data_IF_873438882310
#
_entry.id   IF_873438882310
#
_cell.length_a   1.000
_cell.length_b   1.000
_cell.length_c   1.000
_cell.angle_alpha   90.00
_cell.angle_beta   90.00
_cell.angle_gamma   90.00
#
_symmetry.space_group_name_H-M   'P 1'
#
loop_
_entity.id
_entity.type
_entity.pdbx_description
1 polymer ?
#
# COMPACT_ATOMS: atom_id res chain seq x y z
N UNK A 1 13.63 35.54 -15.05
CA UNK A 1 14.56 34.38 -14.56
C UNK A 1 15.93 34.21 -15.61
N UNK A 2 17.01 34.51 -14.78
CA UNK A 2 18.03 34.23 -15.62
C UNK A 2 18.68 32.35 -16.00
N UNK A 3 18.68 32.31 -17.24
CA UNK A 3 19.02 30.83 -17.32
C UNK A 3 19.99 30.36 -16.80
N UNK A 4 19.85 29.79 -15.56
CA UNK A 4 20.49 28.75 -15.14
C UNK A 4 21.93 28.26 -15.85
N UNK A 5 22.56 27.67 -16.75
CA UNK A 5 22.77 27.58 -17.93
C UNK A 5 24.26 28.46 -17.99
N UNK A 6 23.97 29.68 -18.12
CA UNK A 6 24.56 30.76 -18.65
C UNK A 6 25.41 30.75 -17.28
N UNK A 7 25.24 31.27 -16.07
CA UNK A 7 25.55 31.59 -15.00
C UNK A 7 26.50 30.71 -14.22
N UNK A 8 26.14 29.40 -14.43
CA UNK A 8 26.88 27.97 -14.66
C UNK A 8 28.14 27.98 -15.16
N UNK A 9 27.96 27.80 -16.56
CA UNK A 9 29.17 28.27 -17.51
C UNK A 9 30.08 29.09 -17.55
N UNK A 10 29.79 30.46 -16.87
CA UNK A 10 30.57 31.56 -16.21
C UNK A 10 31.04 31.42 -15.28
N UNK A 11 30.37 30.73 -14.59
CA UNK A 11 31.28 30.36 -12.77
C UNK A 11 32.19 29.22 -13.02
N UNK A 12 32.18 28.43 -13.71
CA UNK A 12 33.47 27.36 -14.44
C UNK A 12 34.24 27.53 -14.97
N UNK A 13 34.31 28.35 -16.35
CA UNK A 13 35.06 29.27 -16.65
C UNK A 13 36.13 30.35 -16.11
N UNK A 14 35.43 31.23 -15.12
CA UNK A 14 36.26 31.69 -14.07
C UNK A 14 37.20 31.16 -13.24
N UNK A 15 36.12 30.21 -12.41
CA UNK A 15 37.15 29.17 -11.46
C UNK A 15 38.06 28.56 -11.82
N UNK A 16 38.35 28.19 -13.30
CA UNK A 16 39.14 27.28 -14.10
C UNK A 16 40.12 28.35 -14.26
N UNK A 17 40.28 29.90 -14.60
CA UNK A 17 40.75 30.38 -14.80
C UNK A 17 41.54 31.32 -13.52
N UNK A 18 40.90 30.93 -12.73
CA UNK A 18 41.03 31.65 -11.17
C UNK A 18 42.33 30.00 -10.85
N UNK A 19 41.79 29.26 -10.59
CA UNK A 19 42.53 27.83 -10.54
C UNK A 19 44.11 28.17 -10.99
N UNK A 20 43.99 28.26 -12.77
CA UNK A 20 45.20 28.02 -13.02
C UNK A 20 46.13 29.05 -12.73
N UNK A 21 45.76 30.28 -12.05
CA UNK A 21 46.16 31.98 -11.76
C UNK A 21 47.20 31.45 -10.57
N UNK A 22 46.12 30.76 -9.53
CA UNK A 22 46.97 29.66 -8.50
C UNK A 22 47.80 29.00 -8.80
N UNK A 23 47.79 28.09 -9.95
CA UNK A 23 48.83 27.37 -9.96
C UNK A 23 49.91 27.85 -10.84
N UNK A 24 50.06 29.25 -11.01
CA UNK A 24 51.32 29.94 -11.22
C UNK A 24 51.67 30.83 -10.16
N UNK A 25 51.31 30.69 -8.57
CA UNK A 25 52.13 31.32 -8.34
C UNK A 25 51.25 32.70 -7.98
N UNK A 26 50.40 33.09 -8.49
CA UNK A 26 50.17 34.76 -8.68
C UNK A 26 48.78 35.22 -6.81
N UNK A 27 48.72 35.57 -6.26
CA UNK A 27 47.54 36.18 -5.51
C UNK A 27 46.64 36.43 -5.90
N UNK A 28 45.29 35.74 -4.83
CA UNK A 28 43.96 35.87 -5.39
C UNK A 28 43.95 36.98 -4.78
N UNK A 29 43.29 38.10 -5.28
CA UNK A 29 41.96 39.07 -5.10
C UNK A 29 40.97 39.07 -4.34
N UNK A 30 40.46 39.39 -3.74
CA UNK A 30 38.94 38.93 -2.99
C UNK A 30 38.18 38.49 -3.42
N UNK A 31 37.55 39.24 -4.95
CA UNK A 31 36.81 38.49 -5.63
C UNK A 31 37.09 37.41 -6.48
N UNK A 32 38.07 37.15 -6.65
CA UNK A 32 38.41 35.41 -7.32
C UNK A 32 38.35 34.95 -6.46
N UNK A 33 38.61 35.09 -4.83
CA UNK A 33 38.38 33.76 -4.12
C UNK A 33 37.01 33.94 -3.44
N UNK A 34 35.88 34.90 -3.69
CA UNK A 34 34.15 34.69 -3.42
C UNK A 34 33.67 33.79 -4.52
N UNK A 35 34.58 34.03 -6.02
CA UNK A 35 33.83 33.04 -6.95
C UNK A 35 34.36 31.72 -6.89
N UNK A 36 35.19 31.65 -6.19
CA UNK A 36 35.59 29.91 -5.72
C UNK A 36 34.62 29.17 -4.61
N UNK A 37 34.60 30.11 -3.74
CA UNK A 37 32.89 30.23 -2.71
C UNK A 37 31.78 29.66 -2.75
N UNK A 38 31.43 30.52 -4.46
CA UNK A 38 30.22 30.18 -5.51
C UNK A 38 30.31 29.46 -6.18
N UNK A 39 30.98 29.32 -6.43
CA UNK A 39 31.41 28.00 -7.10
C UNK A 39 31.39 26.55 -6.76
N UNK A 40 31.95 26.41 -4.65
CA UNK A 40 31.86 25.67 -4.17
C UNK A 40 30.56 25.20 -3.57
N UNK A 41 29.84 26.56 -3.81
CA UNK A 41 28.46 26.49 -3.06
C UNK A 41 27.33 26.11 -4.06
N UNK A 42 27.46 26.52 -5.21
CA UNK A 42 26.79 25.99 -6.77
C UNK A 42 26.87 24.20 -7.07
N UNK A 43 28.42 23.83 -7.06
CA UNK A 43 28.62 22.04 -6.61
C UNK A 43 27.52 21.42 -5.70
N UNK A 44 27.78 22.22 -4.34
CA UNK A 44 27.13 21.10 -3.48
C UNK A 44 25.80 21.43 -3.46
N UNK A 45 25.06 22.14 -3.71
CA UNK A 45 23.89 22.76 -4.44
C UNK A 45 23.03 21.55 -4.85
N UNK A 46 24.17 21.26 -6.08
CA UNK A 46 23.69 20.36 -7.42
C UNK A 46 23.93 18.70 -6.92
N UNK A 47 24.64 18.47 -5.80
CA UNK A 47 24.77 17.53 -5.58
C UNK A 47 23.74 16.98 -4.29
N UNK A 48 23.36 18.01 -3.31
CA UNK A 48 21.78 18.09 -2.54
C UNK A 48 21.27 17.74 -3.73
N UNK A 49 20.38 18.38 -4.38
CA UNK A 49 19.32 18.25 -5.24
C UNK A 49 19.30 16.79 -5.78
N UNK A 50 20.71 16.56 -6.64
CA UNK A 50 20.80 14.68 -7.09
C UNK A 50 20.36 14.29 -6.04
N UNK A 51 20.98 14.31 -4.86
CA UNK A 51 20.90 13.29 -3.90
C UNK A 51 19.70 12.96 -3.30
N UNK A 52 19.04 13.93 -2.89
CA UNK A 52 17.19 14.26 -3.02
C UNK A 52 16.24 14.01 -3.87
N UNK A 53 16.72 14.20 -5.18
CA UNK A 53 15.73 13.32 -6.29
C UNK A 53 15.99 11.68 -6.31
N UNK A 54 17.31 11.45 -5.86
CA UNK A 54 17.88 10.20 -5.93
C UNK A 54 16.82 9.64 -5.01
N UNK A 55 16.92 9.59 -3.68
CA UNK A 55 16.52 9.38 -2.41
C UNK A 55 14.94 9.27 -2.48
N UNK A 56 14.16 10.51 -3.48
CA UNK A 56 13.18 10.62 -3.58
C UNK A 56 12.08 9.34 -4.42
N UNK A 57 13.46 9.21 -5.38
CA UNK A 57 13.20 8.18 -6.17
C UNK A 57 12.76 6.14 -5.49
N UNK A 58 13.81 6.40 -4.70
CA UNK A 58 14.33 5.13 -3.82
C UNK A 58 12.71 5.37 -2.39
N UNK A 59 12.44 6.38 -2.38
CA UNK A 59 11.57 6.17 -1.54
C UNK A 59 10.20 5.55 -2.36
N UNK A 60 9.95 6.20 -3.82
CA UNK A 60 8.77 6.00 -4.50
C UNK A 60 8.70 4.41 -4.75
N UNK A 61 10.20 3.76 -5.02
CA UNK A 61 10.54 2.65 -5.53
C UNK A 61 9.83 1.43 -4.33
N UNK A 62 10.09 1.83 -3.11
CA UNK A 62 9.76 1.19 -2.09
C UNK A 62 8.82 0.94 -1.54
N UNK A 63 7.59 2.36 -1.84
CA UNK A 63 6.17 2.49 -1.31
C UNK A 63 5.44 1.84 -2.69
N UNK A 64 6.25 1.81 -4.02
CA UNK A 64 5.40 1.02 -4.96
C UNK A 64 5.20 -0.19 -4.41
N UNK A 65 6.36 -0.73 -4.20
CA UNK A 65 6.63 -2.40 -3.52
C UNK A 65 5.88 -2.82 -2.34
N UNK A 66 5.77 -2.16 -1.62
CA UNK A 66 4.59 -1.90 -0.33
C UNK A 66 3.59 -2.21 -0.61
N UNK A 67 3.36 -1.57 -1.69
CA UNK A 67 1.65 -1.34 -2.11
C UNK A 67 0.98 -2.87 -2.93
N UNK A 68 2.30 -3.24 -3.78
CA UNK A 68 1.82 -4.37 -4.52
C UNK A 68 2.00 -5.67 -3.51
N UNK A 69 2.40 -5.40 -2.22
CA UNK A 69 2.84 -6.17 -1.45
C UNK A 69 1.72 -6.60 -0.12
N UNK A 70 0.64 -5.43 -0.40
CA UNK A 70 -0.52 -5.22 -0.07
C UNK A 70 -2.00 -5.65 -0.36
N UNK A 71 -1.32 -5.20 -1.73
CA UNK A 71 -2.90 -5.62 -2.80
C UNK A 71 -2.57 -7.53 -2.81
N UNK A 72 -1.71 -8.04 -2.91
CA UNK A 72 -1.58 -9.51 -2.44
C UNK A 72 -1.94 -10.00 -1.17
N UNK A 73 -1.86 -9.29 -0.39
CA UNK A 73 -2.89 -9.20 0.88
C UNK A 73 -4.15 -9.46 0.62
N UNK A 74 -4.65 -8.52 0.36
CA UNK A 74 -6.13 -7.91 -0.10
C UNK A 74 -6.24 -9.63 -0.31
N UNK A 75 -6.23 -9.54 -1.84
CA UNK A 75 -6.38 -10.72 -2.12
C UNK A 75 -6.47 -12.26 -1.86
N UNK A 76 -5.83 -12.28 -0.94
CA UNK A 76 -6.01 -13.82 0.17
C UNK A 76 -6.89 -13.04 1.19
N UNK A 77 -7.13 -12.08 1.73
CA UNK A 77 -8.25 -11.67 2.58
C UNK A 77 -9.57 -12.10 1.81
N UNK A 78 -9.78 -11.25 0.18
CA UNK A 78 -10.48 -12.20 -0.38
C UNK A 78 -11.10 -13.33 -0.72
N UNK A 79 -10.07 -14.28 -1.14
CA UNK A 79 -10.10 -15.77 -1.23
C UNK A 79 -10.71 -16.12 0.28
N UNK A 80 -10.51 -15.94 1.26
CA UNK A 80 -10.95 -16.03 2.83
C UNK A 80 -12.43 -15.94 3.00
N UNK A 81 -12.64 -14.34 2.71
CA UNK A 81 -14.19 -14.27 2.62
C UNK A 81 -15.15 -14.87 1.60
N UNK A 82 -14.84 -15.33 0.34
CA UNK A 82 -15.37 -16.42 -0.31
C UNK A 82 -15.33 -17.61 0.23
N UNK A 83 -14.28 -18.57 1.24
CA UNK A 83 -14.24 -19.44 1.74
C UNK A 83 -15.55 -19.77 2.78
N UNK A 84 -14.98 -18.28 3.55
CA UNK A 84 -16.48 -18.44 4.85
C UNK A 84 -17.77 -18.14 4.20
N UNK A 85 -18.19 -17.94 3.18
CA UNK A 85 -19.53 -17.26 2.44
C UNK A 85 -20.00 -19.20 2.19
N UNK A 86 -18.93 -19.90 1.51
CA UNK A 86 -19.35 -21.35 1.38
C UNK A 86 -19.51 -21.93 2.28
N UNK A 87 -18.58 -21.41 3.37
CA UNK A 87 -19.42 -22.53 4.47
C UNK A 87 -20.10 -22.07 5.41
N UNK A 88 -21.09 -20.80 5.45
CA UNK A 88 -22.36 -20.18 5.60
C UNK A 88 -23.63 -20.65 4.94
N UNK A 89 -22.96 -20.37 3.51
CA UNK A 89 -23.93 -21.54 2.76
C UNK A 89 -24.48 -23.05 3.14
N UNK A 90 -23.34 -23.66 3.35
CA UNK A 90 -23.07 -25.04 3.73
C UNK A 90 -24.08 -25.13 4.79
N UNK A 91 -23.76 -24.10 5.91
CA UNK A 91 -24.56 -24.26 7.40
C UNK A 91 -25.88 -23.98 7.02
N UNK A 92 -26.89 -23.10 6.31
CA UNK A 92 -27.98 -22.90 5.88
C UNK A 92 -28.65 -24.01 5.74
N UNK A 93 -27.98 -24.53 4.46
CA UNK A 93 -28.59 -26.13 3.82
C UNK A 93 -28.70 -26.93 4.75
N UNK A 94 -28.04 -27.40 5.73
CA UNK A 94 -27.83 -28.25 6.95
C UNK A 94 -29.16 -27.85 7.66
N UNK A 95 -29.33 -26.60 8.28
CA UNK A 95 -29.94 -26.07 9.16
C UNK A 95 -31.95 -26.27 8.21
N UNK A 96 -31.78 -25.72 7.18
CA UNK A 96 -33.14 -26.12 6.46
C UNK A 96 -33.01 -27.56 6.52
N UNK A 97 -32.28 -28.56 6.18
CA UNK A 97 -32.29 -29.92 6.42
C UNK A 97 -33.24 -30.27 7.68
N UNK A 98 -32.26 -29.79 8.68
CA UNK A 98 -33.21 -30.21 10.37
C UNK A 98 -34.74 -29.38 10.26
N UNK A 99 -34.66 -28.33 10.13
CA UNK A 99 -36.00 -27.83 10.10
C UNK A 99 -37.13 -28.74 9.20
N UNK A 100 -36.84 -29.10 8.12
CA UNK A 100 -37.75 -29.89 7.56
C UNK A 100 -38.05 -31.60 7.99
N UNK A 101 -36.85 -31.86 8.96
CA UNK A 101 -36.87 -32.64 9.59
C UNK A 101 -37.77 -32.92 10.65
N UNK A 102 -37.56 -31.63 11.68
CA UNK A 102 -38.16 -31.08 13.02
C UNK A 102 -40.08 -31.24 12.73
N UNK A 103 -40.10 -30.24 11.25
CA UNK A 103 -41.44 -30.28 11.01
C UNK A 103 -42.25 -31.56 10.56
N UNK A 104 -41.69 -32.28 10.04
CA UNK A 104 -41.84 -33.91 9.92
C UNK A 104 -42.33 -34.21 11.03
N UNK A 105 -41.49 -34.57 12.38
CA UNK A 105 -41.58 -35.10 13.55
C UNK A 105 -42.68 -34.37 14.20
N UNK A 106 -43.06 -33.00 13.85
CA UNK A 106 -43.85 -32.53 14.55
C UNK A 106 -45.49 -32.83 14.23
N UNK A 107 -45.54 -33.08 12.98
CA UNK A 107 -46.27 -33.80 11.87
C UNK A 107 -46.93 -35.30 12.68
N UNK A 108 -45.84 -35.63 12.51
CA UNK A 108 -46.35 -37.31 13.01
C UNK A 108 -46.57 -37.00 14.61
N UNK A 109 -45.74 -36.77 15.65
CA UNK A 109 -46.53 -36.69 16.67
C UNK A 109 -47.97 -35.74 17.24
N UNK A 110 -48.29 -34.77 16.66
CA UNK A 110 -49.46 -34.47 16.58
C UNK A 110 -50.64 -35.74 16.34
N UNK A 111 -50.47 -36.04 14.69
CA UNK A 111 -51.53 -36.99 14.42
C UNK A 111 -51.16 -38.23 15.32
N UNK A 112 -50.57 -38.60 16.08
CA UNK A 112 -50.11 -39.71 16.65
C UNK A 112 -50.83 -39.42 18.03
N UNK A 113 -50.59 -38.01 18.96
CA UNK A 113 -51.38 -37.56 19.99
C UNK A 113 -53.00 -37.44 19.63
N UNK A 114 -53.46 -37.00 18.14
CA UNK A 114 -55.06 -37.26 17.87
C UNK A 114 -55.54 -38.59 18.14
N UNK A 115 -54.71 -39.13 17.05
CA UNK A 115 -55.11 -41.04 17.24
C UNK A 115 -55.29 -41.31 18.73
N UNK A 116 -54.64 -41.42 19.18
CA UNK A 116 -54.75 -41.80 20.30
C UNK A 116 -55.80 -41.29 21.58
N UNK A 117 -56.05 -40.04 21.31
CA UNK A 117 -56.80 -39.46 21.52
C UNK A 117 -58.49 -39.61 21.58
N UNK A 118 -58.75 -40.24 20.18
CA UNK A 118 -59.54 -40.21 19.61
C UNK A 118 -60.07 -41.69 20.20
N UNK A 119 -59.00 -42.41 19.86
CA UNK A 119 -59.39 -44.03 20.64
C UNK A 119 -59.79 -44.53 21.99
N UNK A 120 -59.13 -43.31 22.75
CA UNK A 120 -59.60 -43.67 24.07
C UNK A 120 -61.08 -43.16 24.17
N UNK A 121 -61.23 -42.05 22.80
CA UNK A 121 -63.00 -41.61 23.25
C UNK A 121 -63.89 -42.84 22.97
N UNK A 122 -63.28 -43.99 21.57
CA UNK A 122 -64.17 -44.65 21.15
C UNK A 122 -64.18 -46.08 22.12
N UNK A 123 -63.67 -46.50 22.23
CA UNK A 123 -62.91 -48.07 22.87
C UNK A 123 -62.93 -48.15 24.26
N UNK A 124 -62.61 -46.58 24.96
CA UNK A 124 -62.52 -46.88 26.31
C UNK A 124 -63.79 -45.95 27.05
N UNK A 125 -64.92 -45.30 26.43
CA UNK A 125 -66.07 -45.27 27.23
C UNK A 125 -66.97 -46.70 26.21
#
# INVERSE_FOLDING_TARGET
MFDNDIFEKWLDTQSQDIVEKMGKGEQLRTEEMMVLVLKAQSNHFYHLDQDLRSEMKMLREDMNRRFESIDKRFETVDKRFESVDRRFESMDKRFEQLIRRIGRFMFWSLGVTVAAAVFVVNYLK
#
